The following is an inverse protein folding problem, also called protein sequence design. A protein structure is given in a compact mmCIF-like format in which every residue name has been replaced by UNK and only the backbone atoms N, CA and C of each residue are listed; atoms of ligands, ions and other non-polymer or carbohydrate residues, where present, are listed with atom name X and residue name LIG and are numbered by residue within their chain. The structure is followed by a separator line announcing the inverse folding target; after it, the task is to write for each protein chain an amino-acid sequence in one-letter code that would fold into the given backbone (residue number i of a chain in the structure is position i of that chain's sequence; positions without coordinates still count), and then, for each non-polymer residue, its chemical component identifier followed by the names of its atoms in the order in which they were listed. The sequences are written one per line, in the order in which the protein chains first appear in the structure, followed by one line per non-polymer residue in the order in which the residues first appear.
data_IF_462249346079
#
_entry.id   IF_462249346079
#
_cell.length_a   1.000
_cell.length_b   1.000
_cell.length_c   1.000
_cell.angle_alpha   90.00
_cell.angle_beta   90.00
_cell.angle_gamma   90.00
#
_symmetry.space_group_name_H-M   'P 1'
#
loop_
_entity.id
_entity.type
_entity.pdbx_description
1 polymer ?
#
# COMPACT_ATOMS: atom_id res chain seq x y z
N UNK A 1 -43.85 17.90 1.54
CA UNK A 1 -42.99 18.72 1.12
C UNK A 1 -42.04 19.36 1.71
N UNK A 2 -41.30 18.51 2.59
CA UNK A 2 -40.43 19.13 3.72
C UNK A 2 -39.07 19.28 3.09
N UNK A 3 -38.73 20.73 3.62
CA UNK A 3 -37.73 21.31 3.15
C UNK A 3 -36.15 20.71 3.68
N UNK A 4 -34.98 20.51 2.91
CA UNK A 4 -33.94 19.89 3.63
C UNK A 4 -33.71 20.74 4.60
N UNK A 5 -33.26 20.18 5.90
CA UNK A 5 -32.28 21.53 7.15
C UNK A 5 -30.76 21.62 6.41
N UNK A 6 -30.79 23.53 6.70
CA UNK A 6 -29.47 23.43 6.48
C UNK A 6 -28.27 23.02 7.22
N UNK A 7 -27.07 21.99 6.17
CA UNK A 7 -26.12 21.49 6.89
C UNK A 7 -25.34 23.04 7.99
N UNK A 8 -25.23 22.93 8.78
CA UNK A 8 -24.21 23.71 9.63
C UNK A 8 -22.48 23.34 8.55
N UNK A 9 -22.02 24.88 8.57
CA UNK A 9 -20.72 24.88 7.99
C UNK A 9 -19.83 24.12 9.44
N UNK A 10 -18.96 23.03 8.66
CA UNK A 10 -18.37 22.52 9.24
C UNK A 10 -17.28 22.88 9.16
N UNK A 11 -16.85 24.00 10.62
CA UNK A 11 -15.46 24.63 10.96
C UNK A 11 -14.28 23.68 11.17
N UNK A 12 -13.67 23.91 9.72
CA UNK A 12 -12.47 23.42 9.83
C UNK A 12 -11.62 23.78 10.61
N UNK A 13 -11.55 22.69 12.12
CA UNK A 13 -10.67 23.44 12.82
C UNK A 13 -9.42 23.15 11.93
N UNK A 14 -8.81 24.30 11.33
CA UNK A 14 -7.32 23.98 10.88
C UNK A 14 -6.53 23.44 11.47
N UNK A 15 -6.18 22.28 12.08
CA UNK A 15 -5.00 22.03 12.37
C UNK A 15 -3.99 22.15 11.82
N UNK A 16 -3.26 23.24 11.92
CA UNK A 16 -1.75 23.33 11.35
C UNK A 16 -0.75 22.26 11.37
N UNK A 17 -0.92 21.57 10.87
CA UNK A 17 0.03 19.96 10.52
C UNK A 17 1.29 20.65 10.13
N UNK A 18 2.04 21.91 10.11
CA UNK A 18 3.14 22.68 10.07
C UNK A 18 3.11 22.31 11.78
N UNK A 19 3.65 21.56 12.49
CA UNK A 19 4.16 20.89 14.01
C UNK A 19 5.40 20.73 13.68
N UNK A 20 5.93 21.55 13.50
CA UNK A 20 7.85 21.71 13.70
C UNK A 20 8.08 20.73 14.74
N UNK A 21 8.24 19.31 15.16
CA UNK A 21 8.60 18.49 16.04
C UNK A 21 8.51 17.13 15.90
N UNK A 22 8.06 16.67 14.89
CA UNK A 22 7.08 14.81 14.58
C UNK A 22 8.24 14.55 13.33
N UNK A 23 8.48 15.78 12.36
CA UNK A 23 9.75 15.59 11.21
C UNK A 23 11.34 15.53 11.75
N UNK A 24 12.09 14.88 11.27
CA UNK A 24 13.60 15.67 11.40
C UNK A 24 13.43 16.91 10.38
N UNK A 25 14.15 17.86 10.76
CA UNK A 25 14.44 19.25 10.22
C UNK A 25 15.12 19.12 8.70
N UNK A 26 14.24 19.78 7.93
CA UNK A 26 14.87 19.52 6.30
C UNK A 26 16.25 20.28 6.76
N UNK A 27 17.72 18.89 5.91
CA UNK A 27 18.85 19.36 6.01
C UNK A 27 19.98 18.65 6.97
N UNK A 28 19.21 18.14 7.77
CA UNK A 28 19.80 17.35 8.72
C UNK A 28 20.02 15.95 7.86
N UNK A 29 20.61 15.10 8.14
CA UNK A 29 21.17 14.03 7.34
C UNK A 29 19.88 12.61 8.51
N UNK A 30 19.93 11.74 8.34
CA UNK A 30 19.23 11.13 9.79
C UNK A 30 20.50 10.72 10.91
N UNK A 31 19.88 11.29 11.89
CA UNK A 31 20.74 11.25 13.40
C UNK A 31 20.10 10.47 14.79
N UNK A 32 20.05 9.53 15.47
CA UNK A 32 20.01 9.24 16.77
C UNK A 32 20.69 10.21 17.97
N UNK A 33 21.34 11.57 17.39
CA UNK A 33 21.90 12.34 18.08
C UNK A 33 23.31 12.07 19.10
N UNK A 34 23.40 11.00 18.76
CA UNK A 34 24.65 10.23 19.19
C UNK A 34 25.72 10.09 18.07
N UNK A 35 26.82 10.44 17.80
CA UNK A 35 27.55 10.59 16.98
C UNK A 35 28.29 9.14 17.04
N UNK A 36 28.87 8.25 17.73
CA UNK A 36 29.15 6.82 17.62
C UNK A 36 28.00 6.04 17.10
N UNK A 37 26.93 6.28 17.61
CA UNK A 37 25.78 5.12 16.85
C UNK A 37 25.69 5.42 15.69
N UNK A 38 25.32 6.58 15.17
CA UNK A 38 25.34 7.12 13.87
C UNK A 38 26.38 6.89 12.80
N UNK A 39 27.54 6.84 13.25
CA UNK A 39 28.99 6.37 12.16
C UNK A 39 28.78 4.80 12.21
N UNK A 40 28.31 4.30 13.51
CA UNK A 40 28.32 2.43 13.24
C UNK A 40 27.08 2.23 12.76
N UNK A 41 25.55 3.09 12.55
CA UNK A 41 24.82 2.74 11.46
C UNK A 41 25.15 3.10 10.13
N UNK A 42 26.02 3.85 9.61
CA UNK A 42 26.54 4.30 8.73
C UNK A 42 27.44 2.94 7.84
N UNK A 43 27.94 2.71 8.84
CA UNK A 43 29.07 1.27 8.83
C UNK A 43 28.44 0.28 7.90
N UNK A 44 27.46 0.23 8.98
CA UNK A 44 26.58 -1.10 8.89
C UNK A 44 25.72 -1.00 7.80
N UNK A 45 25.22 0.08 7.13
CA UNK A 45 24.54 -0.10 5.95
C UNK A 45 25.71 0.38 4.79
N UNK A 46 26.77 0.34 4.60
CA UNK A 46 28.22 0.57 3.55
C UNK A 46 28.67 -0.90 3.08
N UNK A 47 28.33 -1.85 4.63
CA UNK A 47 29.07 -3.29 4.45
C UNK A 47 27.71 -3.79 3.53
N UNK A 48 26.46 -3.05 3.48
CA UNK A 48 25.54 -4.72 2.83
C UNK A 48 25.12 -3.53 1.86
N UNK A 49 25.96 -2.87 1.06
CA UNK A 49 25.88 -2.55 -0.36
C UNK A 49 25.48 -1.58 -0.59
N UNK A 50 25.87 -0.16 0.03
CA UNK A 50 26.07 1.44 -0.77
C UNK A 50 25.46 1.65 -1.77
N UNK A 51 25.64 2.66 -2.18
CA UNK A 51 24.90 2.88 -3.36
C UNK A 51 24.23 4.01 -3.35
N UNK A 52 23.34 4.58 -4.47
CA UNK A 52 22.57 5.95 -4.63
C UNK A 52 21.37 6.20 -3.48
N UNK A 53 20.98 4.47 -3.18
CA UNK A 53 20.09 4.76 -2.18
C UNK A 53 20.53 4.57 -0.62
N UNK A 54 21.61 5.02 -0.39
CA UNK A 54 22.50 4.78 1.06
C UNK A 54 21.63 5.16 2.05
N UNK A 55 21.29 6.82 1.92
CA UNK A 55 21.37 7.87 2.67
C UNK A 55 19.59 7.41 2.86
N UNK A 56 18.79 6.90 2.16
CA UNK A 56 17.31 6.29 2.68
C UNK A 56 17.87 5.16 3.27
N UNK A 57 18.34 4.28 3.28
CA UNK A 57 18.83 2.66 3.45
C UNK A 57 18.93 3.70 5.61
N UNK A 58 20.19 4.01 5.77
CA UNK A 58 20.09 4.92 6.63
C UNK A 58 19.00 5.16 7.37
N UNK A 59 18.31 6.21 6.98
CA UNK A 59 17.40 7.19 7.69
C UNK A 59 15.90 6.05 7.85
N UNK A 60 15.98 4.69 7.17
CA UNK A 60 15.03 3.49 7.72
C UNK A 60 15.33 2.92 9.20
N UNK A 61 16.49 2.60 9.06
CA UNK A 61 17.31 2.26 10.04
C UNK A 61 17.45 3.28 11.50
N UNK A 62 17.62 4.41 11.18
CA UNK A 62 17.57 5.62 12.16
C UNK A 62 16.03 5.47 12.84
N UNK A 63 15.11 5.16 11.86
CA UNK A 63 13.53 5.35 12.65
C UNK A 63 13.25 4.60 13.00
N UNK A 64 13.98 3.08 12.52
CA UNK A 64 13.54 1.77 13.30
C UNK A 64 14.15 2.05 14.67
N UNK A 65 15.05 2.66 15.13
CA UNK A 65 16.06 2.63 16.04
C UNK A 65 15.17 3.90 17.61
N UNK A 66 14.46 4.97 16.32
CA UNK A 66 13.67 5.99 16.94
C UNK A 66 12.34 5.20 17.94
N UNK A 67 11.95 4.38 17.18
CA UNK A 67 10.60 3.99 17.37
C UNK A 67 11.18 3.07 19.22
N UNK A 68 12.06 3.01 19.70
CA UNK A 68 12.44 2.40 21.03
C UNK A 68 12.42 3.28 21.82
N UNK A 69 12.44 4.59 21.66
CA UNK A 69 12.37 5.88 22.37
C UNK A 69 10.63 6.29 22.23
N UNK A 70 9.30 5.74 21.69
CA UNK A 70 8.73 5.96 21.65
C UNK A 70 7.75 5.06 22.66
N UNK A 71 6.59 5.41 23.23
CA UNK A 71 5.77 4.79 23.98
C UNK A 71 4.49 3.52 23.13
N UNK A 72 5.51 2.95 22.17
CA UNK A 72 4.57 1.86 21.01
C UNK A 72 4.21 0.82 22.32
N UNK A 73 3.07 0.39 21.30
CA UNK A 73 2.73 -1.04 21.77
C UNK A 73 3.23 -2.05 21.13
N UNK A 74 3.15 -3.04 21.34
CA UNK A 74 3.64 -4.48 20.71
C UNK A 74 2.57 -4.70 19.10
N UNK A 75 1.34 -4.55 19.57
CA UNK A 75 0.77 -4.43 18.37
C UNK A 75 1.33 -3.52 17.31
N UNK A 76 1.41 -2.34 17.43
CA UNK A 76 2.05 -0.78 16.63
C UNK A 76 3.16 -1.41 16.25
N UNK A 77 4.07 -2.06 16.95
CA UNK A 77 5.37 -2.44 16.17
C UNK A 77 5.42 -3.65 15.42
N UNK A 78 4.65 -4.58 15.55
CA UNK A 78 4.09 -5.63 14.48
C UNK A 78 3.42 -5.37 13.34
N UNK A 79 2.45 -4.09 13.68
CA UNK A 79 1.84 -3.83 11.81
C UNK A 79 2.74 -2.95 11.60
N UNK A 80 3.78 -2.19 11.99
CA UNK A 80 4.93 -1.34 11.42
C UNK A 80 5.86 -2.54 10.50
N UNK A 81 6.62 -3.37 11.51
CA UNK A 81 7.11 -4.56 11.08
C UNK A 81 6.45 -5.26 9.45
N UNK A 82 5.27 -5.85 9.54
CA UNK A 82 4.63 -6.18 8.42
C UNK A 82 4.61 -5.22 7.86
N UNK A 83 3.95 -4.26 7.65
CA UNK A 83 3.78 -3.51 6.02
C UNK A 83 5.09 -3.09 5.70
N UNK A 84 6.15 -2.94 6.29
CA UNK A 84 7.91 -2.94 6.10
C UNK A 84 7.86 -4.13 5.11
N UNK A 85 7.92 -5.25 5.86
CA UNK A 85 7.92 -6.41 5.07
C UNK A 85 7.12 -6.60 3.89
N UNK A 86 5.66 -5.76 3.76
CA UNK A 86 4.98 -6.35 2.55
C UNK A 86 5.00 -5.44 1.60
N UNK A 87 5.52 -4.36 1.92
CA UNK A 87 6.25 -3.31 1.10
C UNK A 87 7.35 -3.91 -0.01
N UNK A 88 8.29 -4.31 1.33
CA UNK A 88 9.27 -4.86 0.46
C UNK A 88 9.05 -6.02 -0.73
N UNK A 89 8.04 -6.79 0.02
CA UNK A 89 7.63 -7.80 -0.89
C UNK A 89 6.66 -7.36 -1.74
N UNK A 90 5.90 -6.74 -2.20
CA UNK A 90 5.52 -6.09 -3.44
C UNK A 90 6.64 -5.67 -4.45
N UNK A 91 7.68 -4.06 -4.34
CA UNK A 91 8.56 -3.79 -4.73
C UNK A 91 9.88 -5.08 -5.57
N UNK A 92 9.97 -6.15 -4.74
CA UNK A 92 10.44 -7.27 -5.81
C UNK A 92 9.35 -7.62 -6.63
N UNK A 93 8.01 -7.92 -6.51
CA UNK A 93 7.26 -8.55 -7.65
C UNK A 93 6.97 -7.35 -8.56
N UNK A 94 6.60 -5.91 -8.61
CA UNK A 94 6.48 -4.95 -9.41
C UNK A 94 7.47 -4.19 -9.93
N UNK A 95 8.84 -4.60 -9.36
CA UNK A 95 10.33 -3.92 -10.34
C UNK A 95 10.73 -4.50 -11.64
N UNK A 96 10.73 -6.36 -12.17
CA UNK A 96 10.98 -6.25 -13.51
C UNK A 96 9.85 -5.48 -13.99
N UNK A 97 8.85 -5.17 -14.14
CA UNK A 97 7.62 -3.76 -14.78
C UNK A 97 7.57 -2.24 -14.18
N UNK A 98 8.88 -1.55 -14.14
CA UNK A 98 8.65 -0.76 -13.46
C UNK A 98 8.61 0.23 -14.95
N UNK A 99 9.51 -0.35 -15.95
CA UNK A 99 8.95 0.61 -17.48
C UNK A 99 7.06 0.61 -17.85
N UNK A 100 6.62 -0.40 -17.60
CA UNK A 100 5.13 -0.16 -17.68
C UNK A 100 4.05 0.17 -16.69
N UNK A 101 3.24 1.29 -17.34
CA UNK A 101 2.87 1.52 -17.09
C UNK A 101 1.27 0.64 -16.48
N UNK A 102 0.69 1.42 -15.08
CA UNK A 102 -0.67 0.21 -14.59
C UNK A 102 -1.60 1.09 -14.42
N UNK A 103 -2.82 0.58 -14.81
CA UNK A 103 -3.89 0.89 -14.41
C UNK A 103 -4.96 0.03 -13.44
N UNK A 104 -5.38 0.67 -12.68
CA UNK A 104 -6.26 -0.17 -11.52
C UNK A 104 -7.57 -0.10 -11.67
N UNK A 105 -7.90 -1.28 -11.59
CA UNK A 105 -9.46 -1.92 -11.81
C UNK A 105 -10.41 -2.43 -10.50
N UNK A 106 -11.16 -1.45 -9.59
CA UNK A 106 -12.00 -1.83 -8.66
C UNK A 106 -13.49 -1.82 -8.92
N UNK A 107 -13.59 -2.83 -8.35
CA UNK A 107 -15.81 -3.09 -8.73
C UNK A 107 -16.20 -4.32 -7.77
N UNK A 108 -17.23 -4.36 -7.97
CA UNK A 108 -18.43 -5.09 -7.41
C UNK A 108 -17.77 -6.80 -7.90
N UNK A 109 -17.28 -7.22 -6.64
CA UNK A 109 -16.94 -8.54 -6.37
C UNK A 109 -18.37 -9.50 -6.93
N UNK A 110 -19.55 -9.04 -7.05
CA UNK A 110 -20.79 -9.86 -7.41
C UNK A 110 -21.32 -9.80 -8.34
N UNK A 111 -20.81 -8.89 -9.24
CA UNK A 111 -21.27 -8.74 -10.80
C UNK A 111 -21.34 -9.55 -11.74
N UNK A 112 -22.31 -9.82 -12.32
CA UNK A 112 -22.42 -11.52 -13.10
C UNK A 112 -21.66 -11.06 -14.09
N UNK A 113 -21.01 -11.77 -14.87
CA UNK A 113 -20.40 -11.80 -15.80
C UNK A 113 -20.70 -11.08 -17.13
N UNK A 114 -22.35 -11.52 -17.31
CA UNK A 114 -22.99 -11.06 -18.62
C UNK A 114 -23.41 -9.58 -18.33
N UNK A 115 -23.31 -8.84 -17.09
CA UNK A 115 -23.34 -7.64 -16.91
C UNK A 115 -22.68 -6.26 -17.52
N UNK A 116 -23.56 -5.41 -18.35
CA UNK A 116 -22.70 -4.71 -18.85
C UNK A 116 -21.65 -3.63 -18.18
N UNK A 117 -21.51 -3.76 -16.97
CA UNK A 117 -20.36 -3.25 -16.33
C UNK A 117 -19.09 -4.02 -16.49
N UNK A 118 -19.44 -5.37 -16.21
CA UNK A 118 -18.92 -6.55 -16.01
C UNK A 118 -17.79 -6.83 -17.43
N UNK A 119 -19.16 -6.90 -18.80
CA UNK A 119 -18.23 -6.58 -20.37
C UNK A 119 -17.33 -4.87 -20.19
N UNK A 120 -18.29 -4.28 -19.90
CA UNK A 120 -17.28 -2.92 -20.33
C UNK A 120 -15.84 -3.24 -19.50
N UNK A 121 -15.96 -3.58 -18.00
CA UNK A 121 -14.18 -3.96 -17.53
C UNK A 121 -13.62 -4.65 -18.03
N UNK A 122 -14.18 -5.71 -18.73
CA UNK A 122 -13.19 -6.69 -19.72
C UNK A 122 -12.68 -6.48 -20.95
N UNK A 123 -13.57 -5.58 -21.85
CA UNK A 123 -13.19 -4.38 -22.70
C UNK A 123 -12.51 -3.71 -22.50
N UNK A 124 -12.73 -2.73 -21.60
CA UNK A 124 -11.25 -1.87 -20.86
C UNK A 124 -10.00 -2.27 -20.47
N UNK A 125 -9.89 -3.28 -20.18
CA UNK A 125 -8.55 -3.66 -19.59
C UNK A 125 -8.45 -4.28 -20.55
N UNK A 126 -8.94 -5.09 -21.88
CA UNK A 126 -8.12 -5.47 -23.09
C UNK A 126 -7.45 -4.26 -23.84
N UNK A 127 -8.29 -3.26 -23.95
CA UNK A 127 -7.81 -1.94 -24.47
C UNK A 127 -6.76 -1.47 -23.88
N UNK A 128 -6.94 -1.50 -22.46
CA UNK A 128 -5.57 -0.84 -21.71
C UNK A 128 -3.83 -1.73 -22.25
N UNK A 129 -4.07 -3.05 -22.12
CA UNK A 129 -3.17 -3.89 -22.95
C UNK A 129 -2.70 -3.76 -24.28
N UNK A 130 -3.36 -3.85 -25.01
CA UNK A 130 -3.27 -2.60 -26.28
C UNK A 130 -2.48 -2.04 -26.54
N UNK A 131 -2.57 -0.75 -25.49
CA UNK A 131 -2.27 0.45 -25.14
C UNK A 131 -0.58 0.67 -24.02
N UNK A 132 -0.19 -0.99 -24.00
CA UNK A 132 1.13 -1.45 -23.20
C UNK A 132 0.97 -1.09 -21.63
N UNK A 133 -0.65 -0.91 -20.98
CA UNK A 133 -0.57 -1.07 -19.83
C UNK A 133 -0.15 -2.47 -19.11
N UNK A 134 -0.42 -2.73 -17.51
CA UNK A 134 -1.01 -4.14 -17.06
C UNK A 134 -1.82 -3.30 -16.42
N UNK A 135 -2.47 -4.19 -15.89
CA UNK A 135 -3.95 -4.21 -14.45
C UNK A 135 -3.71 -4.46 -13.66
N UNK A 136 -3.90 -4.05 -12.67
CA UNK A 136 -4.16 -4.14 -11.16
C UNK A 136 -5.41 -4.48 -11.06
N UNK A 137 -6.19 -5.35 -10.16
CA UNK A 137 -7.22 -5.60 -9.59
C UNK A 137 -6.93 -6.50 -8.05
N UNK A 138 -7.75 -6.02 -7.28
CA UNK A 138 -8.04 -7.15 -5.89
C UNK A 138 -8.19 -8.60 -6.25
N UNK A 139 -8.20 -9.08 -7.05
CA UNK A 139 -8.00 -10.71 -7.35
C UNK A 139 -9.44 -10.90 -6.62
N UNK A 140 -10.41 -10.47 -6.80
CA UNK A 140 -11.53 -10.97 -6.71
C UNK A 140 -12.59 -11.14 -8.19
N UNK A 141 -13.64 -11.94 -7.49
CA UNK A 141 -14.49 -12.11 -8.90
C UNK A 141 -15.35 -10.62 -9.25
N UNK A 142 -16.68 -11.03 -10.24
CA UNK A 142 -17.43 -9.52 -10.72
C UNK A 142 -16.51 -8.95 -11.53
N UNK A 143 -16.27 -7.19 -11.38
CA UNK A 143 -15.65 -6.28 -12.37
C UNK A 143 -13.99 -6.61 -12.16
N UNK A 144 -13.55 -7.07 -10.80
CA UNK A 144 -11.99 -6.98 -10.99
C UNK A 144 -11.56 -8.47 -11.85
N UNK A 145 -12.50 -9.60 -11.39
CA UNK A 145 -12.39 -10.71 -12.74
C UNK A 145 -12.61 -10.57 -14.18
N UNK A 146 -13.40 -9.74 -14.50
CA UNK A 146 -13.47 -9.23 -15.98
C UNK A 146 -12.29 -8.46 -16.17
N UNK A 147 -12.09 -7.85 -15.50
CA UNK A 147 -10.37 -6.71 -15.40
C UNK A 147 -9.40 -7.83 -15.93
N UNK A 148 -9.17 -9.02 -14.79
CA UNK A 148 -8.20 -9.94 -15.07
C UNK A 148 -8.24 -10.64 -16.70
N UNK A 149 -9.66 -11.20 -16.61
CA UNK A 149 -9.85 -11.71 -18.25
C UNK A 149 -9.55 -10.67 -19.28
N UNK A 150 -9.83 -9.84 -19.32
CA UNK A 150 -9.76 -8.88 -20.11
C UNK A 150 -8.06 -8.48 -20.45
N UNK A 151 -7.50 -8.55 -19.53
CA UNK A 151 -5.96 -7.99 -19.45
C UNK A 151 -5.20 -9.57 -20.16
N UNK A 152 -5.35 -10.61 -19.69
CA UNK A 152 -4.67 -12.10 -19.59
C UNK A 152 -3.82 -11.85 -18.20
N UNK A 153 -3.13 -13.04 -18.11
CA UNK A 153 -2.47 -13.34 -16.58
C UNK A 153 -1.19 -12.29 -17.19
N UNK A 154 -0.60 -12.79 -18.40
CA UNK A 154 1.19 -12.12 -18.32
C UNK A 154 0.57 -10.48 -18.52
N UNK A 155 -0.43 -9.77 -18.20
CA UNK A 155 -0.45 -8.50 -18.04
C UNK A 155 -1.55 -8.12 -16.91
N UNK A 156 -1.40 -8.80 -16.03
CA UNK A 156 -2.37 -8.55 -14.90
C UNK A 156 -1.68 -8.96 -13.53
N UNK A 157 -2.10 -8.18 -12.46
CA UNK A 157 -1.47 -8.37 -11.09
C UNK A 157 -2.41 -8.06 -10.48
N UNK A 158 -3.11 -9.62 -9.56
CA UNK A 158 -3.91 -9.55 -8.37
C UNK A 158 -3.18 -9.32 -6.98
N UNK A 159 -3.90 -8.07 -6.26
CA UNK A 159 -3.63 -7.96 -5.36
C UNK A 159 -4.92 -8.23 -3.86
N UNK A 160 -4.65 -9.51 -3.43
CA UNK A 160 -5.47 -10.34 -2.67
C UNK A 160 -5.06 -9.98 -1.46
N UNK A 161 -6.54 -9.29 -0.48
CA UNK A 161 -6.23 -9.25 0.65
C UNK A 161 -6.69 -10.81 1.19
N UNK A 162 -6.09 -11.46 2.46
CA UNK A 162 -6.15 -12.48 3.45
C UNK A 162 -7.27 -11.97 4.28
N UNK A 163 -8.89 -12.86 3.55
CA UNK A 163 -9.92 -12.30 4.60
C UNK A 163 -9.97 -13.19 5.92
N UNK A 164 -10.05 -12.88 6.81
CA UNK A 164 -10.54 -13.81 7.67
C UNK A 164 -11.82 -14.74 8.11
N UNK A 165 -11.45 -16.03 7.30
CA UNK A 165 -12.21 -16.73 6.79
C UNK A 165 -13.37 -17.32 7.96
N UNK A 166 -14.64 -16.84 7.89
CA UNK A 166 -15.86 -17.62 9.34
C UNK A 166 -15.54 -18.51 8.74
N UNK A 167 -15.05 -19.67 9.91
CA UNK A 167 -15.63 -21.04 9.88
C UNK A 167 -17.37 -20.54 10.41
N UNK A 168 -18.02 -21.33 9.12
CA UNK A 168 -19.03 -21.87 9.06
C UNK A 168 -19.31 -22.89 10.35
N UNK A 169 -20.02 -22.14 11.84
CA UNK A 169 -20.29 -23.03 12.91
C UNK A 169 -21.34 -24.51 12.08
N UNK A 170 -20.38 -25.73 12.11
CA UNK A 170 -21.53 -26.43 12.15
C UNK A 170 -22.66 -26.54 12.75
N UNK A 171 -23.78 -26.42 12.47
CA UNK A 171 -25.21 -26.11 12.88
C UNK A 171 -24.94 -27.74 13.03
N UNK A 172 -25.01 -28.09 14.18
CA UNK A 172 -25.31 -28.88 14.52
C UNK A 172 -26.97 -29.60 14.99
N UNK A 173 -27.35 -29.89 13.96
CA UNK A 173 -28.59 -30.23 14.39
C UNK A 173 -29.47 -31.06 15.54
N UNK A 174 -29.94 -31.23 16.18
CA UNK A 174 -30.45 -31.62 17.44
C UNK A 174 -31.73 -32.35 16.98
#
# INVERSE_FOLDING_TARGET
MSEPLPLAPVESAGRDFTGGGILDQPGQGPSLGEKSIDARILELVKANGGGAHMPLIEELVVNALKFQRLPMSVADLKLLNRTLRELRAASRVFHPYTDRKKVVIYGSARTAPDRPEAIAAEEFARAMVVQKYMVITGAGDGIMGAGQRGAGRENSFGLNIKLPVKRKKDVVDK
#
